data_IF_895381737843
#
_entry.id   IF_895381737843
#
_cell.length_a   1.000
_cell.length_b   1.000
_cell.length_c   1.000
_cell.angle_alpha   90.00
_cell.angle_beta   90.00
_cell.angle_gamma   90.00
#
_symmetry.space_group_name_H-M   'P 1'
#
loop_
_entity.id
_entity.type
_entity.pdbx_description
1 polymer ?
#
# COMPACT_ATOMS: atom_id res chain seq x y z
N UNK A 1 14.27 -24.19 49.53
CA UNK A 1 14.25 -24.50 47.80
C UNK A 1 13.34 -23.28 47.64
N UNK A 2 13.48 -21.71 47.42
CA UNK A 2 12.79 -21.00 46.74
C UNK A 2 12.95 -21.02 45.60
N UNK A 3 11.40 -21.31 44.62
CA UNK A 3 11.51 -21.09 43.36
C UNK A 3 12.36 -19.69 42.62
N UNK A 4 13.11 -20.25 41.32
CA UNK A 4 13.71 -18.87 40.75
C UNK A 4 12.59 -18.10 40.01
N UNK A 5 13.08 -17.01 40.42
CA UNK A 5 12.01 -15.60 39.91
C UNK A 5 12.24 -16.26 38.17
N UNK A 6 11.30 -15.78 37.51
CA UNK A 6 10.53 -15.84 36.25
C UNK A 6 11.50 -14.70 35.79
N UNK A 7 12.33 -14.90 34.41
CA UNK A 7 13.06 -14.24 33.75
C UNK A 7 12.17 -12.96 33.13
N UNK A 8 12.60 -11.92 33.44
CA UNK A 8 11.89 -10.65 33.15
C UNK A 8 11.57 -10.85 31.62
N UNK A 9 10.04 -10.65 31.07
CA UNK A 9 9.87 -10.94 29.73
C UNK A 9 10.24 -8.99 29.28
N UNK A 10 11.09 -9.85 27.89
CA UNK A 10 12.26 -8.83 27.32
C UNK A 10 10.60 -8.16 26.75
N UNK A 11 10.24 -7.21 26.88
CA UNK A 11 9.55 -6.17 26.08
C UNK A 11 10.05 -5.39 25.42
N UNK A 12 10.73 -5.89 24.36
CA UNK A 12 11.15 -5.23 22.82
C UNK A 12 10.52 -3.76 22.67
N UNK A 13 11.05 -2.49 22.70
CA UNK A 13 10.28 -1.19 22.39
C UNK A 13 9.54 -1.45 20.91
N UNK A 14 8.49 -1.95 20.85
CA UNK A 14 7.74 -2.40 19.27
C UNK A 14 7.51 -1.09 18.15
N UNK A 15 7.59 0.02 19.14
CA UNK A 15 7.57 1.18 18.23
C UNK A 15 8.74 2.09 18.15
N UNK A 16 10.13 1.63 18.84
CA UNK A 16 11.04 2.37 18.52
C UNK A 16 11.62 3.00 17.13
N UNK A 17 11.28 1.96 16.27
CA UNK A 17 11.33 1.93 15.07
C UNK A 17 10.95 2.91 14.06
N UNK A 18 9.77 3.36 14.44
CA UNK A 18 8.91 4.19 13.40
C UNK A 18 9.25 5.42 14.29
N UNK A 19 9.37 5.78 15.43
CA UNK A 19 10.38 6.47 15.89
C UNK A 19 11.82 7.15 15.46
N UNK A 20 12.79 6.27 15.30
CA UNK A 20 13.97 6.07 14.83
C UNK A 20 13.92 6.68 13.31
N UNK A 21 12.79 6.15 12.63
CA UNK A 21 12.64 6.15 11.40
C UNK A 21 12.06 7.51 10.77
N UNK A 22 11.78 8.49 11.53
CA UNK A 22 11.08 9.45 11.85
C UNK A 22 11.69 10.52 12.16
N UNK A 23 12.69 10.22 13.17
CA UNK A 23 13.60 10.81 13.85
C UNK A 23 14.82 12.12 13.18
N UNK A 24 15.55 11.82 12.34
CA UNK A 24 16.01 12.11 11.16
C UNK A 24 15.55 13.21 10.50
N UNK A 25 14.35 12.94 10.52
CA UNK A 25 13.56 14.40 9.27
C UNK A 25 12.58 14.98 10.48
N UNK A 26 12.02 14.94 11.90
CA UNK A 26 11.59 15.55 12.43
C UNK A 26 11.53 15.84 13.41
N UNK A 27 13.11 15.44 14.32
CA UNK A 27 13.95 15.75 15.76
C UNK A 27 12.96 15.18 16.31
N UNK A 28 13.71 14.50 17.40
CA UNK A 28 12.60 14.32 18.52
C UNK A 28 11.31 14.62 19.08
N UNK A 29 10.56 14.07 18.40
CA UNK A 29 9.04 14.01 18.94
C UNK A 29 8.94 12.74 20.15
N UNK A 30 8.23 13.57 20.87
CA UNK A 30 8.21 13.09 22.15
C UNK A 30 7.22 12.00 22.49
N UNK A 31 7.58 10.86 21.63
CA UNK A 31 7.08 9.22 21.78
C UNK A 31 7.59 8.72 23.05
N UNK A 32 6.81 8.46 24.34
CA UNK A 32 7.39 7.67 25.31
C UNK A 32 7.62 6.52 25.48
N UNK A 33 8.81 6.07 25.99
CA UNK A 33 9.17 4.55 26.08
C UNK A 33 7.90 3.93 26.95
N UNK A 34 7.93 2.52 26.48
CA UNK A 34 7.05 1.52 26.59
C UNK A 34 5.31 1.55 26.48
N UNK A 35 5.05 0.75 26.01
CA UNK A 35 3.83 0.30 25.29
C UNK A 35 3.11 0.28 26.53
N UNK A 36 2.19 0.78 27.70
CA UNK A 36 1.16 0.71 28.13
C UNK A 36 -0.35 0.43 27.66
N UNK A 37 -0.93 -0.52 27.42
CA UNK A 37 -2.30 -0.83 27.16
C UNK A 37 -3.12 -0.40 27.50
N UNK A 38 -2.87 0.31 28.83
CA UNK A 38 -3.56 0.99 29.68
C UNK A 38 -3.52 2.84 29.76
N UNK A 39 -2.15 3.11 28.76
CA UNK A 39 -1.58 4.59 28.69
C UNK A 39 -2.43 5.27 27.98
N UNK A 40 -2.66 6.85 28.66
CA UNK A 40 -3.47 7.62 27.77
C UNK A 40 -2.42 7.89 26.01
N UNK A 41 -1.40 7.26 26.58
CA UNK A 41 -0.48 7.56 24.98
C UNK A 41 -1.06 7.37 23.24
N UNK A 42 -1.51 6.17 24.00
CA UNK A 42 -3.00 6.03 22.71
C UNK A 42 -3.45 7.19 22.41
N UNK A 43 -3.69 8.20 23.01
CA UNK A 43 -4.00 9.38 22.25
C UNK A 43 -3.60 10.70 21.35
N UNK A 44 -1.66 10.19 21.63
CA UNK A 44 -1.40 10.73 20.05
C UNK A 44 -1.34 10.87 18.47
N UNK A 45 -1.75 9.36 18.50
CA UNK A 45 -1.95 9.15 16.62
C UNK A 45 -3.40 10.43 16.37
N UNK A 46 -4.43 10.21 17.67
CA UNK A 46 -5.43 10.96 17.52
C UNK A 46 -5.39 12.81 17.74
N UNK A 47 -3.68 13.22 17.99
CA UNK A 47 -3.39 14.48 18.09
C UNK A 47 -3.38 15.10 17.38
N UNK A 48 -4.07 15.90 16.85
CA UNK A 48 -3.60 16.59 15.69
C UNK A 48 -2.14 17.01 15.06
N UNK A 49 -1.10 17.06 16.21
CA UNK A 49 0.19 17.33 16.34
C UNK A 49 0.95 16.21 15.90
N UNK A 50 0.05 15.30 16.21
CA UNK A 50 1.01 13.69 15.11
C UNK A 50 0.87 13.76 13.29
N UNK A 51 -0.12 14.94 13.38
CA UNK A 51 -0.78 15.08 11.74
C UNK A 51 -0.28 16.41 11.67
N UNK A 52 0.95 17.37 12.25
CA UNK A 52 1.15 18.83 12.04
C UNK A 52 1.89 18.79 10.71
N UNK A 53 2.41 17.77 10.75
CA UNK A 53 3.26 17.42 9.06
C UNK A 53 2.35 17.13 8.03
N UNK A 54 1.39 16.91 7.90
CA UNK A 54 0.11 17.16 7.05
C UNK A 54 -0.43 18.49 6.73
N UNK A 55 0.38 19.69 7.16
CA UNK A 55 -0.14 20.74 7.24
C UNK A 55 0.98 21.02 6.06
N UNK A 56 0.09 21.40 4.76
CA UNK A 56 1.18 21.74 3.63
C UNK A 56 1.35 23.04 3.75
N UNK A 57 1.02 23.98 4.68
CA UNK A 57 1.99 25.21 5.03
C UNK A 57 2.97 25.41 5.41
N UNK A 58 3.64 24.34 6.05
CA UNK A 58 4.98 23.70 6.42
C UNK A 58 5.76 23.45 5.14
N UNK A 59 5.05 23.05 4.13
CA UNK A 59 6.05 21.98 3.22
C UNK A 59 6.37 23.27 2.03
N UNK A 60 6.32 24.20 2.01
CA UNK A 60 7.19 25.63 1.37
C UNK A 60 7.91 25.77 1.37
N UNK A 61 8.57 26.23 3.20
CA UNK A 61 10.12 26.02 3.35
C UNK A 61 11.12 25.09 2.93
N UNK A 62 10.57 24.03 2.91
CA UNK A 62 11.01 22.61 2.75
C UNK A 62 12.04 22.76 1.19
N UNK A 63 11.36 23.42 0.44
CA UNK A 63 11.27 23.09 -1.36
C UNK A 63 12.08 24.79 -1.63
N UNK A 64 12.26 25.36 -0.70
CA UNK A 64 13.35 27.20 -0.60
C UNK A 64 14.55 26.31 -0.29
N UNK A 65 15.09 25.41 -0.12
CA UNK A 65 16.64 25.18 0.28
C UNK A 65 17.31 23.70 -0.84
N UNK A 66 16.62 23.55 -1.43
CA UNK A 66 16.98 22.21 -2.47
C UNK A 66 17.46 22.46 -3.83
N UNK A 67 18.56 22.58 -3.93
CA UNK A 67 18.80 22.38 -5.62
C UNK A 67 17.98 21.50 -6.36
N UNK A 68 16.82 21.64 -5.95
CA UNK A 68 15.93 20.71 -6.92
C UNK A 68 15.48 22.18 -7.83
N UNK A 69 15.93 21.64 -9.45
CA UNK A 69 15.92 22.44 -10.68
C UNK A 69 14.18 22.88 -10.47
N UNK A 70 13.97 23.97 -10.88
CA UNK A 70 12.44 24.50 -11.09
C UNK A 70 11.57 23.11 -11.84
N UNK A 71 12.33 22.28 -12.09
CA UNK A 71 11.49 21.19 -12.84
C UNK A 71 10.58 20.50 -12.15
N UNK A 72 8.92 20.44 -12.68
CA UNK A 72 8.19 19.43 -11.90
C UNK A 72 8.02 17.85 -12.09
N UNK A 73 9.14 17.34 -13.04
CA UNK A 73 9.72 16.00 -13.03
C UNK A 73 10.31 16.04 -11.79
N UNK A 74 11.54 16.71 -11.91
CA UNK A 74 12.97 16.24 -10.59
C UNK A 74 12.33 16.43 -9.42
N UNK A 75 11.23 17.46 -9.39
CA UNK A 75 10.44 17.36 -7.80
C UNK A 75 9.86 16.43 -7.38
N UNK A 76 9.36 15.68 -8.05
CA UNK A 76 8.15 14.07 -8.13
C UNK A 76 9.21 13.37 -7.98
N UNK A 77 10.41 12.79 -8.30
CA UNK A 77 10.83 12.33 -8.19
C UNK A 77 11.82 11.95 -6.80
N UNK A 78 12.22 13.35 -6.42
CA UNK A 78 12.53 13.61 -5.50
C UNK A 78 11.67 13.28 -3.91
N UNK A 79 10.52 14.00 -3.92
CA UNK A 79 9.34 13.47 -3.46
C UNK A 79 9.01 12.12 -2.69
N UNK A 80 8.88 11.33 -4.55
CA UNK A 80 8.83 9.64 -3.99
C UNK A 80 10.03 8.92 -3.56
N UNK A 81 11.31 9.14 -3.89
CA UNK A 81 12.47 8.71 -3.09
C UNK A 81 12.87 9.45 -1.76
N UNK A 82 12.26 10.60 -1.52
CA UNK A 82 12.65 11.69 -0.01
C UNK A 82 11.48 11.36 0.83
N UNK A 83 10.28 11.03 0.24
CA UNK A 83 8.81 11.13 1.20
C UNK A 83 7.99 10.25 1.00
N UNK A 84 7.81 9.77 0.11
CA UNK A 84 6.95 8.52 -0.53
C UNK A 84 7.05 7.10 -0.06
N UNK A 85 8.61 6.92 -0.53
CA UNK A 85 8.70 5.62 -0.51
C UNK A 85 9.14 5.14 0.35
N UNK A 86 10.03 5.70 1.68
CA UNK A 86 10.10 5.89 3.02
C UNK A 86 8.95 5.24 4.45
N UNK A 87 8.17 6.38 4.01
CA UNK A 87 6.96 6.36 4.57
C UNK A 87 5.88 5.13 4.26
N UNK A 88 5.73 5.06 2.89
CA UNK A 88 4.67 3.72 2.20
C UNK A 88 5.53 2.59 2.76
N UNK A 89 6.72 2.70 2.81
CA UNK A 89 7.46 1.29 3.28
C UNK A 89 7.08 1.39 4.87
N UNK A 90 7.35 2.04 5.75
CA UNK A 90 7.33 2.18 6.81
C UNK A 90 5.88 1.97 7.52
N UNK A 91 4.33 2.42 6.38
CA UNK A 91 3.37 1.90 6.92
C UNK A 91 3.28 0.45 6.35
N UNK A 92 4.01 -0.11 5.62
CA UNK A 92 3.95 -1.41 5.13
C UNK A 92 4.23 -2.66 5.82
N UNK A 93 5.44 -2.13 6.74
CA UNK A 93 6.38 -3.22 7.44
C UNK A 93 5.50 -2.91 8.82
N UNK A 94 4.80 -1.79 9.07
CA UNK A 94 3.60 -1.84 10.28
C UNK A 94 2.74 -2.34 10.11
N UNK A 95 1.91 -2.84 8.99
CA UNK A 95 0.56 -3.34 8.47
C UNK A 95 0.33 -4.88 8.46
N UNK A 96 1.97 -5.38 8.39
CA UNK A 96 2.28 -6.48 7.66
C UNK A 96 2.60 -7.34 9.25
N UNK A 97 3.15 -6.44 10.55
CA UNK A 97 3.82 -6.54 11.48
C UNK A 97 2.46 -7.66 12.16
N UNK A 98 3.38 -7.77 13.25
CA UNK A 98 2.59 -8.58 14.05
C UNK A 98 1.18 -8.15 15.07
N UNK A 99 1.90 -6.59 15.76
CA UNK A 99 1.69 -5.51 16.03
C UNK A 99 0.48 -4.71 15.25
N UNK A 100 0.96 -4.57 14.06
CA UNK A 100 0.12 -3.76 12.99
C UNK A 100 -1.03 -4.31 12.80
N UNK A 101 -0.95 -5.86 12.58
CA UNK A 101 -2.06 -6.70 12.06
C UNK A 101 -3.01 -6.69 13.23
N UNK A 102 -2.62 -6.98 14.70
CA UNK A 102 -3.64 -6.70 15.52
C UNK A 102 -4.55 -5.36 16.27
N UNK A 103 -3.41 -4.24 15.59
CA UNK A 103 -4.62 -3.21 16.22
C UNK A 103 -5.43 -2.76 14.44
N UNK A 104 -5.20 -3.36 13.30
CA UNK A 104 -5.75 -2.83 12.29
C UNK A 104 -7.18 -3.83 12.33
N UNK A 105 -6.82 -4.73 13.00
CA UNK A 105 -7.81 -5.97 13.22
C UNK A 105 -8.77 -5.25 14.38
N UNK A 106 -8.69 -4.75 15.29
CA UNK A 106 -9.00 -3.72 16.47
C UNK A 106 -9.60 -2.76 15.62
N UNK A 107 -9.15 -1.96 15.02
CA UNK A 107 -9.75 -1.00 14.16
C UNK A 107 -10.65 -1.32 13.46
N UNK A 108 -11.03 -2.34 12.45
CA UNK A 108 -11.48 -2.48 11.61
C UNK A 108 -12.75 -3.47 12.14
N UNK A 109 -12.55 -3.93 13.48
CA UNK A 109 -13.53 -4.64 14.08
C UNK A 109 -14.23 -3.41 14.73
N UNK A 110 -13.84 -2.50 15.42
CA UNK A 110 -14.65 -1.51 15.92
C UNK A 110 -15.57 -0.15 15.02
N UNK A 111 -14.85 -0.45 13.93
CA UNK A 111 -15.35 0.64 13.00
C UNK A 111 -16.46 0.24 12.07
N UNK A 112 -16.36 -1.37 12.20
CA UNK A 112 -17.35 -1.99 10.98
C UNK A 112 -16.60 -2.57 9.65
N UNK A 113 -15.48 -1.23 9.87
CA UNK A 113 -15.03 -1.06 8.44
C UNK A 113 -13.65 -1.81 7.56
N UNK A 114 -13.78 -1.99 6.62
CA UNK A 114 -12.31 -2.52 6.87
C UNK A 114 -11.03 -0.92 6.52
N UNK A 115 -10.69 -0.68 7.49
CA UNK A 115 -10.00 0.98 7.12
C UNK A 115 -8.74 0.58 7.32
N UNK A 116 -7.64 0.02 7.75
CA UNK A 116 -6.29 -0.80 7.44
C UNK A 116 -6.24 -1.93 6.85
N UNK A 117 -5.33 -2.16 6.26
CA UNK A 117 -4.80 -3.22 5.58
C UNK A 117 -4.65 -3.44 4.12
N UNK A 118 -3.66 -4.23 3.91
CA UNK A 118 -3.54 -4.31 2.30
C UNK A 118 -4.87 -5.50 1.59
N UNK A 119 -4.96 -4.59 0.34
CA UNK A 119 -6.06 -5.88 -0.61
C UNK A 119 -5.32 -7.35 -0.45
N UNK A 120 -5.53 -7.92 -1.14
CA UNK A 120 -5.66 -9.42 -1.06
C UNK A 120 -5.06 -10.00 -2.82
N UNK A 121 -4.20 -10.39 -2.75
CA UNK A 121 -4.02 -10.69 -3.89
C UNK A 121 -4.90 -12.06 -5.37
N UNK A 122 -5.67 -11.56 -5.81
CA UNK A 122 -5.71 -12.52 -7.19
C UNK A 122 -5.26 -13.60 -6.77
N UNK A 123 -6.15 -14.91 -7.27
CA UNK A 123 -6.13 -16.40 -7.11
C UNK A 123 -6.46 -16.99 -8.37
N UNK A 124 -6.41 -18.23 -8.65
CA UNK A 124 -6.91 -18.96 -9.67
C UNK A 124 -7.95 -18.84 -9.57
N UNK A 125 -8.81 -18.84 -8.12
CA UNK A 125 -10.52 -18.90 -8.29
C UNK A 125 -10.94 -17.57 -7.88
N UNK A 126 -10.54 -16.50 -7.35
CA UNK A 126 -10.99 -15.20 -7.82
C UNK A 126 -9.87 -14.49 -8.05
N UNK A 127 -9.47 -14.29 -9.30
CA UNK A 127 -8.29 -13.43 -10.63
C UNK A 127 -8.54 -11.82 -10.08
N UNK A 128 -9.00 -11.17 -9.20
CA UNK A 128 -8.95 -9.90 -8.85
C UNK A 128 -8.21 -9.92 -7.66
N UNK A 129 -7.25 -8.60 -7.57
CA UNK A 129 -6.95 -8.44 -5.95
C UNK A 129 -7.85 -7.45 -5.99
N UNK A 130 -8.09 -7.50 -4.21
CA UNK A 130 -8.89 -6.92 -3.45
C UNK A 130 -8.64 -5.42 -3.48
N UNK A 131 -9.54 -4.84 -3.35
CA UNK A 131 -8.78 -2.94 -2.89
C UNK A 131 -8.62 -3.04 -1.65
N UNK A 132 -7.48 -2.49 -1.12
CA UNK A 132 -7.08 -2.20 0.01
C UNK A 132 -8.47 -1.29 1.28
N UNK A 133 -7.64 -1.44 2.52
CA UNK A 133 -8.09 -0.77 3.91
C UNK A 133 -8.48 0.92 3.40
N UNK A 134 -10.11 1.48 3.81
CA UNK A 134 -10.08 2.58 3.27
C UNK A 134 -8.97 3.84 3.87
N UNK A 135 -8.04 3.75 4.55
CA UNK A 135 -7.60 4.70 5.18
C UNK A 135 -6.15 4.58 4.51
N UNK A 136 -5.79 3.48 5.08
CA UNK A 136 -4.29 2.98 4.33
C UNK A 136 -4.18 1.25 4.25
N UNK A 137 -3.39 1.05 3.05
CA UNK A 137 -2.64 -0.10 2.25
C UNK A 137 -2.29 -0.06 1.08
N UNK A 138 -2.12 -0.95 0.42
CA UNK A 138 -1.79 -1.36 -0.81
C UNK A 138 -2.84 -2.10 -1.81
N UNK A 139 -3.39 -1.63 -2.72
CA UNK A 139 -4.42 -2.78 -3.53
C UNK A 139 -3.49 -3.91 -3.73
N UNK A 140 -4.47 -5.09 -4.15
CA UNK A 140 -3.84 -6.28 -4.06
C UNK A 140 -3.74 -6.38 -5.68
N UNK A 141 -3.12 -7.05 -5.85
CA UNK A 141 -2.57 -7.80 -7.24
C UNK A 141 -3.63 -8.38 -8.00
N UNK A 142 -3.48 -8.23 -9.18
CA UNK A 142 -4.71 -9.57 -9.95
C UNK A 142 -3.51 -10.23 -10.59
N UNK A 143 -4.79 -11.64 -10.30
CA UNK A 143 -3.81 -13.05 -11.14
C UNK A 143 -4.53 -13.28 -12.06
N UNK A 144 -3.87 -13.56 -13.59
CA UNK A 144 -3.65 -14.09 -14.69
C UNK A 144 -5.05 -13.20 -15.37
N UNK A 145 -4.99 -12.52 -15.93
CA UNK A 145 -6.32 -11.78 -16.33
C UNK A 145 -7.42 -11.40 -15.19
N UNK A 146 -7.12 -11.03 -14.23
CA UNK A 146 -7.62 -10.26 -13.43
C UNK A 146 -6.82 -8.65 -13.33
N UNK A 147 -7.75 -7.76 -12.78
CA UNK A 147 -7.34 -6.57 -12.53
C UNK A 147 -7.25 -6.80 -10.56
N UNK A 148 -6.18 -5.52 -10.90
CA UNK A 148 -5.45 -4.89 -9.52
C UNK A 148 -7.24 -4.14 -8.61
N UNK A 149 -6.80 -4.63 -7.32
CA UNK A 149 -7.54 -3.58 -6.76
C UNK A 149 -6.97 -2.40 -6.24
N UNK A 150 -7.57 -1.32 -5.82
CA UNK A 150 -7.45 0.13 -5.29
C UNK A 150 -7.20 0.02 -4.27
N UNK A 151 -6.01 1.36 -3.64
CA UNK A 151 -5.17 1.57 -2.58
C UNK A 151 -6.47 2.50 -2.05
N UNK A 152 -5.95 2.59 -0.81
CA UNK A 152 -6.71 3.21 0.41
C UNK A 152 -7.22 4.56 0.14
N UNK A 153 -7.32 5.88 1.01
CA UNK A 153 -7.55 7.07 0.58
C UNK A 153 -6.78 7.99 1.12
N UNK A 154 -5.52 7.74 2.28
CA UNK A 154 -4.46 8.77 2.76
C UNK A 154 -3.03 8.12 1.89
N UNK A 155 -2.67 7.06 1.94
CA UNK A 155 -1.19 6.68 1.59
C UNK A 155 -1.51 4.78 0.97
N UNK A 156 -1.03 4.64 -0.43
CA UNK A 156 -0.98 3.37 -0.64
C UNK A 156 -1.13 3.56 -2.43
N UNK A 157 -0.57 1.96 -2.80
CA UNK A 157 -0.74 1.93 -4.21
C UNK A 157 -1.27 1.21 -4.77
N UNK A 158 -2.09 1.14 -5.83
CA UNK A 158 -3.10 0.38 -6.36
C UNK A 158 -2.11 -0.87 -7.55
N UNK A 159 -3.15 -2.20 -6.78
CA UNK A 159 -2.49 -3.37 -7.26
C UNK A 159 -2.32 -3.46 -8.45
N UNK A 160 -1.28 -3.99 -9.27
CA UNK A 160 -0.67 -4.06 -10.61
C UNK A 160 -2.30 -5.18 -11.49
N UNK A 161 -2.36 -5.45 -12.57
CA UNK A 161 -3.36 -6.17 -12.90
C UNK A 161 -2.29 -7.41 -13.46
N UNK A 162 -3.18 -8.49 -13.27
CA UNK A 162 -3.33 -9.99 -13.73
C UNK A 162 -1.99 -9.98 -15.24
N UNK A 163 -1.07 -10.43 -15.21
CA UNK A 163 -0.80 -10.44 -16.99
C UNK A 163 -1.73 -11.71 -17.77
N UNK A 164 -1.24 -12.02 -18.90
CA UNK A 164 -1.98 -12.34 -19.63
C UNK A 164 -1.77 -14.47 -19.19
N UNK A 165 -2.99 -14.87 -19.25
CA UNK A 165 -3.09 -16.56 -18.38
C UNK A 165 -2.05 -17.16 -19.36
N UNK A 166 -1.57 -18.39 -18.25
CA UNK A 166 -0.62 -19.31 -19.22
C UNK A 166 -1.79 -20.25 -20.23
N UNK A 167 -1.49 -20.54 -21.43
CA UNK A 167 -2.13 -21.53 -22.32
C UNK A 167 -2.54 -22.10 -21.34
N UNK A 168 -3.95 -22.44 -21.32
CA UNK A 168 -3.88 -23.57 -20.16
C UNK A 168 -3.94 -24.89 -20.34
N UNK A 169 -3.73 -25.58 -21.38
CA UNK A 169 -3.35 -26.38 -22.43
C UNK A 169 -4.24 -27.74 -21.62
N UNK A 170 -5.50 -27.14 -21.09
CA UNK A 170 -6.68 -27.99 -21.07
C UNK A 170 -7.29 -28.53 -22.10
N UNK A 171 -6.57 -29.45 -23.15
CA UNK A 171 -7.27 -30.06 -23.88
C UNK A 171 -8.55 -31.24 -23.77
N UNK A 172 -9.11 -30.81 -23.01
CA UNK A 172 -10.47 -31.42 -22.62
C UNK A 172 -11.77 -30.95 -22.93
N UNK A 173 -12.51 -30.66 -24.03
CA UNK A 173 -13.57 -30.75 -24.78
C UNK A 173 -14.41 -29.79 -24.85
N UNK A 174 -13.83 -28.41 -24.68
CA UNK A 174 -14.57 -27.24 -24.83
C UNK A 174 -15.37 -26.86 -26.55
N UNK A 175 -15.42 -27.67 -27.56
CA UNK A 175 -16.64 -27.13 -28.37
C UNK A 175 -16.17 -25.59 -28.92
N UNK A 176 -15.17 -25.52 -30.06
CA UNK A 176 -14.89 -24.90 -31.10
C UNK A 176 -15.28 -23.78 -31.24
N UNK A 177 -15.42 -22.86 -30.45
CA UNK A 177 -15.60 -21.36 -30.33
C UNK A 177 -14.09 -20.55 -29.86
N UNK A 178 -14.02 -19.53 -30.84
CA UNK A 178 -12.64 -18.58 -30.77
C UNK A 178 -12.68 -17.93 -29.63
N UNK A 179 -11.44 -17.88 -28.77
CA UNK A 179 -11.42 -17.70 -27.52
C UNK A 179 -10.59 -16.09 -27.67
N UNK A 180 -10.81 -15.36 -27.21
CA UNK A 180 -9.85 -13.54 -27.61
C UNK A 180 -9.20 -13.66 -26.12
N UNK A 181 -7.90 -13.18 -25.92
CA UNK A 181 -6.89 -13.03 -24.85
C UNK A 181 -7.92 -11.63 -23.78
N UNK A 182 -8.28 -12.19 -22.78
CA UNK A 182 -8.50 -10.91 -22.04
C UNK A 182 -7.46 -10.69 -20.86
N UNK A 183 -7.32 -9.08 -20.87
CA UNK A 183 -6.71 -9.00 -19.79
C UNK A 183 -7.29 -7.94 -18.42
N UNK A 184 -6.49 -7.95 -17.16
CA UNK A 184 -7.03 -6.88 -16.34
C UNK A 184 -6.51 -5.36 -16.17
N UNK A 185 -7.66 -4.49 -15.56
CA UNK A 185 -7.15 -3.31 -15.57
C UNK A 185 -5.96 -3.06 -14.16
N UNK A 186 -5.67 -2.33 -14.09
CA UNK A 186 -5.12 -2.28 -12.48
C UNK A 186 -6.04 -1.41 -11.90
N UNK A 187 -5.22 -1.12 -10.24
CA UNK A 187 -5.84 -0.34 -9.42
C UNK A 187 -5.24 0.87 -9.26
N UNK A 188 -6.44 2.03 -8.73
CA UNK A 188 -5.72 3.46 -9.01
C UNK A 188 -5.10 3.35 -7.25
N UNK A 189 -3.40 3.92 -7.11
CA UNK A 189 -3.21 4.92 -6.04
C UNK A 189 -4.54 5.29 -4.99
N UNK A 190 -3.91 5.31 -4.04
CA UNK A 190 -4.92 6.13 -3.01
C UNK A 190 -4.73 7.79 -3.25
N UNK A 191 -5.63 7.87 -2.62
CA UNK A 191 -6.50 9.52 -3.05
C UNK A 191 -5.29 10.72 -3.02
N UNK A 192 -4.66 10.88 -1.76
CA UNK A 192 -3.85 11.70 -1.72
C UNK A 192 -2.52 11.46 -1.75
N UNK A 193 -2.04 9.98 -1.44
CA UNK A 193 -0.39 10.06 -2.26
C UNK A 193 -0.56 8.76 -2.49
N UNK A 194 0.42 8.03 -3.58
CA UNK A 194 0.15 6.43 -3.81
C UNK A 194 0.79 6.56 -5.53
N UNK A 195 0.53 5.73 -6.25
CA UNK A 195 1.18 5.14 -7.42
C UNK A 195 0.03 4.42 -7.85
N UNK A 196 -0.37 4.39 -9.04
CA UNK A 196 -1.47 3.61 -9.23
C UNK A 196 -0.57 2.62 -10.23
N UNK A 197 -1.43 1.10 -10.38
CA UNK A 197 -0.83 -0.29 -10.57
C UNK A 197 -0.93 -0.15 -12.32
N UNK A 198 0.41 -0.78 -12.60
CA UNK A 198 0.85 -1.16 -14.16
C UNK A 198 -0.70 -2.20 -14.72
N UNK A 199 -1.09 -2.01 -15.89
CA UNK A 199 -2.08 -2.24 -16.69
C UNK A 199 -1.39 -3.85 -17.22
N UNK A 200 -2.39 -4.93 -17.27
CA UNK A 200 -1.74 -6.21 -17.74
C UNK A 200 -1.26 -6.27 -19.17
N UNK A 201 -0.20 -7.46 -19.50
CA UNK A 201 -0.02 -7.40 -20.66
C UNK A 201 -1.30 -7.89 -21.51
N UNK A 202 -1.66 -7.57 -22.73
CA UNK A 202 -2.73 -8.41 -23.63
C UNK A 202 -2.12 -9.69 -23.23
N UNK A 203 -3.45 -10.48 -23.18
CA UNK A 203 -3.03 -12.60 -23.74
C UNK A 203 -3.40 -12.62 -25.40
N UNK A 204 -2.45 -13.61 -25.30
CA UNK A 204 -2.97 -14.48 -26.89
C UNK A 204 -4.52 -15.14 -26.70
N UNK A 205 -4.71 -15.33 -28.05
CA UNK A 205 -6.06 -15.94 -28.42
C UNK A 205 -5.74 -17.13 -28.51
N UNK A 206 -6.82 -17.91 -28.08
CA UNK A 206 -6.79 -19.58 -28.19
C UNK A 206 -7.89 -19.40 -29.52
N UNK A 207 -7.97 -21.00 -29.92
CA UNK A 207 -8.55 -21.98 -31.04
C UNK A 207 -9.04 -20.80 -32.07
N UNK A 208 -8.23 -20.17 -32.40
CA UNK A 208 -8.31 -19.45 -33.56
C UNK A 208 -9.41 -17.37 -33.29
N UNK A 209 -9.03 -17.03 -31.91
CA UNK A 209 -9.59 -15.93 -31.31
C UNK A 209 -8.17 -15.17 -31.74
N UNK A 210 -8.59 -14.09 -31.69
CA UNK A 210 -7.45 -12.65 -31.30
C UNK A 210 -6.69 -12.75 -29.88
N UNK A 211 -5.20 -11.68 -30.04
CA UNK A 211 -5.13 -11.29 -29.02
C UNK A 211 -5.79 -10.47 -28.42
N UNK A 212 -5.69 -10.31 -26.75
CA UNK A 212 -5.86 -8.77 -26.08
C UNK A 212 -5.20 -7.99 -26.46
N UNK A 213 -5.19 -6.72 -26.17
CA UNK A 213 -4.42 -5.38 -26.15
C UNK A 213 -4.27 -5.39 -24.69
N UNK A 214 -2.92 -4.92 -24.18
CA UNK A 214 -2.68 -4.38 -23.08
C UNK A 214 -3.82 -4.07 -22.12
N UNK A 215 -4.34 -4.06 -20.94
CA UNK A 215 -4.86 -3.84 -20.04
C UNK A 215 -4.55 -1.90 -19.41
N UNK A 216 -4.95 -0.91 -18.96
CA UNK A 216 -5.00 0.71 -18.49
C UNK A 216 -3.92 0.24 -16.91
N UNK A 217 -3.32 1.12 -17.30
CA UNK A 217 -2.80 1.06 -15.89
C UNK A 217 -3.74 2.24 -15.18
N UNK A 218 -3.49 2.21 -13.47
CA UNK A 218 -4.34 2.68 -12.55
C UNK A 218 -3.69 4.44 -12.61
N UNK A 219 -4.87 5.56 -12.01
CA UNK A 219 -4.73 6.59 -11.46
C UNK A 219 -3.60 6.85 -10.24
N UNK A 220 -2.63 7.84 -10.73
CA UNK A 220 -1.77 7.78 -9.67
C UNK A 220 -2.50 8.92 -8.33
N UNK A 221 -2.53 8.75 -7.31
CA UNK A 221 -3.06 10.46 -6.18
C UNK A 221 -3.02 11.46 -6.59
N UNK A 222 -3.70 12.09 -6.09
CA UNK A 222 -3.80 14.02 -5.96
C UNK A 222 -2.34 14.18 -6.13
N UNK A 223 -1.81 14.01 -5.11
CA UNK A 223 -0.27 14.82 -5.00
C UNK A 223 0.69 13.55 -5.32
N UNK A 224 1.77 14.49 -6.35
CA UNK A 224 2.83 13.83 -6.62
C UNK A 224 3.18 12.15 -7.25
N UNK A 225 1.57 11.58 -7.31
CA UNK A 225 1.37 9.78 -7.84
C UNK A 225 1.74 10.30 -9.23
N UNK A 226 1.92 8.95 -9.42
CA UNK A 226 2.20 8.63 -11.01
C UNK A 226 1.05 7.47 -11.35
N UNK A 227 0.59 7.65 -12.53
CA UNK A 227 -0.23 6.76 -13.08
C UNK A 227 0.93 5.31 -13.39
N UNK A 228 -0.04 4.51 -13.28
CA UNK A 228 0.47 3.36 -13.89
C UNK A 228 0.33 2.78 -15.70
N UNK A 229 1.17 2.58 -16.08
CA UNK A 229 1.54 1.96 -17.66
C UNK A 229 0.79 1.00 -18.07
#
# INVERSE_FOLDING_TARGET
MAPLAAAPVAQADEFDWLTDLFEPWFGAAPVAESVDLGDPGMTTWWDSSAWSWLDLSTWGDQVSGSALGTEPLAFNAWFDANVYAPIHTGIEEWINSSDGLQFAAFVNQISGLYLIGDGADGTALDPNGGDAGLLFGDGGDGYFGGSGGDAGWLIGNGGDAGGGAPDSGVQLLALGDPVNGAVGTAGNAAFLFGHGGAGGDGADGEFGGNGGDGGAGGAGGLFWGNGGA
#
